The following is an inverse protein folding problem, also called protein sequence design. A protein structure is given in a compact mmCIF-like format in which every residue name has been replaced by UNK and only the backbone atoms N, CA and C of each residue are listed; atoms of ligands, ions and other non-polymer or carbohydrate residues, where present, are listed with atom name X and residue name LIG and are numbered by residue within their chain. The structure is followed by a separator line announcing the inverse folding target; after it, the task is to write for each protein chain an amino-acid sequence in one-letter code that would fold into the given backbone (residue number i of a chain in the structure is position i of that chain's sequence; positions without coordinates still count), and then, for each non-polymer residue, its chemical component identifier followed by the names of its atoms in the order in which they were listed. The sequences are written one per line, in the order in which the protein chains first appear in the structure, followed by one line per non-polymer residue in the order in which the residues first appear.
data_IF_452277002100
#
_entry.id   IF_452277002100
#
_cell.length_a   1.000
_cell.length_b   1.000
_cell.length_c   1.000
_cell.angle_alpha   90.00
_cell.angle_beta   90.00
_cell.angle_gamma   90.00
#
_symmetry.space_group_name_H-M   'P 1'
#
loop_
_entity.id
_entity.type
_entity.pdbx_description
1 polymer ?
#
# COMPACT_ATOMS: atom_id res chain seq x y z
N UNK A 1 7.95 21.92 16.37
CA UNK A 1 9.71 22.04 17.13
C UNK A 1 9.75 20.49 17.08
N UNK A 2 9.30 20.05 17.83
CA UNK A 2 10.46 18.14 18.35
C UNK A 2 8.94 17.57 17.61
N UNK A 3 8.43 18.06 16.90
CA UNK A 3 7.59 17.01 16.49
C UNK A 3 7.40 17.14 14.87
N UNK A 4 7.35 15.73 13.81
CA UNK A 4 7.16 15.58 12.69
C UNK A 4 6.20 14.97 12.05
N UNK A 5 5.65 15.84 11.47
CA UNK A 5 4.19 15.22 10.73
C UNK A 5 4.63 14.83 8.94
N UNK A 6 4.37 13.40 8.88
CA UNK A 6 4.64 12.85 7.66
C UNK A 6 3.25 11.73 7.19
N UNK A 7 2.84 11.83 5.78
CA UNK A 7 1.55 10.69 5.08
C UNK A 7 2.85 9.44 4.77
N UNK A 8 2.03 8.49 5.16
CA UNK A 8 2.31 7.30 4.31
C UNK A 8 1.47 6.71 3.56
N UNK A 9 1.65 6.83 2.64
CA UNK A 9 0.36 6.74 1.25
C UNK A 9 0.57 4.87 0.70
N UNK A 10 0.15 4.28 0.81
CA UNK A 10 0.10 2.65 0.02
C UNK A 10 -1.14 2.85 -1.18
N UNK A 11 -0.21 1.68 -1.51
CA UNK A 11 -1.36 1.64 -2.54
C UNK A 11 -1.95 0.18 -2.39
N UNK A 12 -2.58 -0.53 -3.44
CA UNK A 12 -3.63 -1.72 -2.81
C UNK A 12 -2.32 -2.73 -1.84
N UNK A 13 -3.62 -2.82 -1.14
CA UNK A 13 -2.36 -3.40 0.32
C UNK A 13 -3.48 -4.91 0.58
N UNK A 14 -2.29 -6.03 0.65
CA UNK A 14 -3.08 -7.37 0.89
C UNK A 14 -3.62 -7.71 2.74
N UNK A 15 -4.63 -6.78 2.31
CA UNK A 15 -5.72 -6.31 3.47
C UNK A 15 -6.89 -7.05 3.49
N UNK A 16 -7.85 -6.78 4.68
CA UNK A 16 -9.01 -7.75 4.18
C UNK A 16 -10.44 -6.56 3.37
N UNK A 17 -9.80 -5.33 3.16
CA UNK A 17 -10.66 -4.71 2.16
C UNK A 17 -10.13 -5.08 0.86
N UNK A 18 -9.20 -5.10 0.31
CA UNK A 18 -8.58 -5.63 -0.69
C UNK A 18 -9.07 -7.22 -0.87
N UNK A 19 -9.61 -8.25 -0.06
CA UNK A 19 -10.13 -9.19 0.07
C UNK A 19 -11.63 -9.50 -0.40
N UNK A 20 -12.06 -8.13 -0.07
CA UNK A 20 -13.48 -7.74 -0.29
C UNK A 20 -13.87 -7.92 -1.32
N UNK A 21 -12.78 -6.20 -2.04
CA UNK A 21 -12.46 -6.02 -3.37
C UNK A 21 -12.27 -7.31 -4.47
N UNK A 22 -11.52 -7.51 -3.84
CA UNK A 22 -11.67 -9.39 -4.90
C UNK A 22 -12.82 -10.37 -4.85
N UNK A 23 -13.59 -10.20 -3.77
CA UNK A 23 -15.06 -11.13 -3.96
C UNK A 23 -15.86 -9.79 -4.59
N UNK A 24 -16.10 -8.96 -4.37
CA UNK A 24 -16.84 -7.86 -5.62
C UNK A 24 -16.71 -8.22 -6.92
N UNK A 25 -15.18 -8.44 -7.31
CA UNK A 25 -15.29 -8.15 -8.76
C UNK A 25 -15.16 -9.82 -9.22
N UNK A 26 -15.03 -10.85 -8.53
CA UNK A 26 -15.65 -12.55 -8.80
C UNK A 26 -16.78 -12.08 -9.18
N UNK A 27 -17.89 -11.73 -7.78
CA UNK A 27 -19.39 -11.83 -8.43
C UNK A 27 -19.77 -10.93 -9.15
N UNK A 28 -19.30 -9.69 -9.75
CA UNK A 28 -19.72 -9.53 -10.67
C UNK A 28 -19.27 -9.77 -12.35
N UNK A 29 -18.03 -10.42 -12.42
CA UNK A 29 -17.68 -10.70 -13.54
C UNK A 29 -17.01 -12.27 -13.85
N UNK A 30 -17.26 -12.48 -12.18
CA UNK A 30 -16.78 -14.22 -12.90
C UNK A 30 -15.78 -14.34 -13.26
N UNK A 31 -15.15 -13.56 -13.00
CA UNK A 31 -13.23 -14.36 -12.74
C UNK A 31 -12.89 -14.98 -11.63
N UNK A 32 -11.80 -15.46 -11.52
CA UNK A 32 -11.14 -16.41 -10.55
C UNK A 32 -10.69 -15.11 -9.42
N UNK A 33 -10.04 -15.99 -8.38
CA UNK A 33 -9.98 -14.85 -7.47
C UNK A 33 -8.43 -14.33 -7.15
N UNK A 34 -7.96 -15.49 -8.05
CA UNK A 34 -6.97 -14.84 -8.52
C UNK A 34 -6.13 -14.16 -9.98
N UNK A 35 -7.43 -14.10 -10.91
CA UNK A 35 -7.26 -12.97 -11.79
C UNK A 35 -7.89 -11.78 -11.28
N UNK A 36 -8.73 -11.48 -10.60
CA UNK A 36 -9.18 -10.43 -9.69
C UNK A 36 -8.06 -9.68 -8.87
N UNK A 37 -7.31 -10.69 -7.88
CA UNK A 37 -6.07 -10.16 -7.94
C UNK A 37 -5.00 -9.23 -8.41
N UNK A 38 -4.77 -10.12 -9.52
CA UNK A 38 -4.18 -9.67 -10.36
C UNK A 38 -3.60 -8.42 -10.85
N UNK A 39 -5.47 -8.07 -11.29
CA UNK A 39 -6.06 -7.21 -11.43
C UNK A 39 -5.60 -5.93 -11.03
N UNK A 40 -6.13 -6.39 -9.89
CA UNK A 40 -5.31 -4.83 -8.67
C UNK A 40 -4.12 -4.74 -8.28
N UNK A 41 -3.19 -6.20 -8.78
CA UNK A 41 -1.65 -5.64 -8.38
C UNK A 41 -1.67 -5.05 -9.76
N UNK A 42 -2.02 -5.33 -10.86
CA UNK A 42 -1.52 -4.51 -11.95
C UNK A 42 -1.56 -3.01 -12.27
N UNK A 43 -1.79 -2.10 -11.12
CA UNK A 43 -1.79 -0.87 -11.01
C UNK A 43 -0.30 -0.09 -10.94
N UNK A 44 0.79 -1.33 -10.24
CA UNK A 44 1.66 -0.73 -10.37
C UNK A 44 3.11 -1.43 -10.72
N UNK A 45 3.77 -1.10 -10.97
CA UNK A 45 5.43 -1.70 -11.99
C UNK A 45 5.51 -3.22 -11.19
N UNK A 46 5.57 -2.96 -10.21
CA UNK A 46 5.80 -4.35 -9.75
C UNK A 46 4.99 -5.70 -9.40
N UNK A 47 3.71 -5.43 -10.07
CA UNK A 47 2.59 -6.36 -10.39
C UNK A 47 2.16 -7.22 -9.15
N UNK A 48 2.57 -6.63 -7.92
CA UNK A 48 2.31 -7.37 -6.64
C UNK A 48 1.39 -6.58 -5.95
N UNK A 49 0.82 -6.99 -4.77
CA UNK A 49 0.21 -6.45 -4.20
C UNK A 49 1.14 -5.58 -2.72
N UNK A 50 0.77 -4.57 -2.29
CA UNK A 50 1.45 -3.97 -1.26
C UNK A 50 1.22 -5.12 0.29
N UNK A 51 2.58 -5.41 0.95
CA UNK A 51 2.35 -6.30 2.19
C UNK A 51 1.89 -5.42 3.38
N UNK A 52 0.89 -5.44 4.33
CA UNK A 52 0.77 -4.57 5.54
C UNK A 52 2.58 -4.20 6.08
N UNK A 53 3.22 -5.39 6.23
CA UNK A 53 4.56 -5.25 6.69
C UNK A 53 5.79 -4.09 6.16
N UNK A 54 5.37 -4.04 4.61
CA UNK A 54 5.94 -2.94 4.03
C UNK A 54 5.43 -1.85 4.60
N UNK A 55 3.72 -1.73 4.14
CA UNK A 55 3.80 -0.62 5.03
C UNK A 55 4.02 -0.19 6.68
N UNK A 56 3.95 -0.99 7.50
CA UNK A 56 4.72 -0.53 8.90
C UNK A 56 6.38 -0.33 8.77
N UNK A 57 7.02 -1.25 8.00
CA UNK A 57 8.78 -0.90 7.83
C UNK A 57 8.44 0.59 7.65
N UNK A 58 7.76 1.24 6.37
CA UNK A 58 8.10 2.64 6.28
C UNK A 58 7.52 3.35 7.71
N UNK A 59 6.36 3.17 8.50
CA UNK A 59 6.21 3.73 9.70
C UNK A 59 7.05 3.57 10.30
N UNK A 60 7.65 2.88 10.78
CA UNK A 60 8.58 2.14 12.08
C UNK A 60 10.04 2.90 11.57
N UNK A 61 10.34 3.62 10.14
CA UNK A 61 11.34 4.37 9.42
C UNK A 61 11.18 5.94 10.27
N UNK A 62 10.21 6.15 9.60
CA UNK A 62 9.86 7.10 9.88
C UNK A 62 10.04 8.05 11.31
N UNK A 63 9.44 7.08 12.35
CA UNK A 63 9.61 7.45 14.12
C UNK A 63 10.56 7.24 14.56
N UNK A 64 11.36 5.97 13.84
CA UNK A 64 12.47 5.82 15.14
C UNK A 64 13.90 6.76 15.02
N UNK A 65 14.39 6.93 16.38
CA UNK A 65 15.71 7.87 16.72
C UNK A 65 16.23 8.36 14.99
N UNK A 66 16.95 8.97 14.77
CA UNK A 66 17.87 9.42 13.66
C UNK A 66 16.92 9.96 12.52
N UNK A 67 15.61 9.96 12.34
CA UNK A 67 14.54 10.28 11.56
C UNK A 67 14.30 11.71 11.76
N UNK A 68 14.45 12.72 12.81
CA UNK A 68 13.57 13.48 13.16
C UNK A 68 14.07 14.78 12.17
N UNK A 69 15.03 14.97 11.22
CA UNK A 69 14.93 15.45 10.18
C UNK A 69 13.96 15.21 9.33
N UNK A 70 12.86 14.44 9.27
CA UNK A 70 12.36 13.98 8.14
C UNK A 70 10.60 14.79 8.20
N UNK A 71 10.43 15.25 7.45
CA UNK A 71 8.91 16.15 7.70
C UNK A 71 8.36 16.53 7.07
N UNK A 72 6.86 16.89 6.73
CA UNK A 72 6.29 17.28 5.64
C UNK A 72 6.59 16.22 4.39
N UNK A 73 6.68 15.42 4.71
CA UNK A 73 6.72 14.28 3.26
C UNK A 73 5.59 13.50 3.27
N UNK A 74 5.15 12.93 2.06
CA UNK A 74 4.58 12.35 1.62
C UNK A 74 4.71 10.85 0.98
N UNK A 75 4.92 9.57 1.44
CA UNK A 75 5.74 8.52 1.57
C UNK A 75 4.90 7.61 0.55
N UNK A 76 5.40 7.51 -0.37
CA UNK A 76 4.49 6.28 -1.33
C UNK A 76 5.39 4.85 -0.89
N UNK A 77 4.00 3.72 -0.64
CA UNK A 77 4.42 2.52 -0.53
C UNK A 77 3.09 1.79 -1.43
N UNK A 78 3.98 1.84 -2.64
CA UNK A 78 2.93 1.26 -3.62
C UNK A 78 3.11 0.82 -4.96
N UNK A 79 4.52 0.27 -4.83
CA UNK A 79 5.03 -0.43 -6.12
C UNK A 79 5.93 -0.05 -6.81
N UNK A 80 5.79 1.68 -7.15
CA UNK A 80 5.70 2.69 -7.82
C UNK A 80 4.77 3.00 -8.74
N UNK A 81 3.28 2.83 -8.11
CA UNK A 81 1.86 3.40 -9.26
C UNK A 81 1.78 5.17 -8.57
N UNK A 82 1.70 5.51 -9.09
CA UNK A 82 1.50 7.35 -9.17
C UNK A 82 0.44 7.45 -8.90
N UNK A 83 -0.32 7.32 -7.50
CA UNK A 83 -1.30 8.20 -6.89
C UNK A 83 -1.46 9.48 -6.94
#
# INVERSE_FOLDING_TARGET
KDVTVNAVCPGYTDTDIVAEAVRNIVNKTGRSPEAARAELAQGNPQAKLVTPEQVANAVMWLVRPGSDAITGQAISVSGGEVL
#
